data_IF_409117176415
#
_entry.id   IF_409117176415
#
_cell.length_a   1.000
_cell.length_b   1.000
_cell.length_c   1.000
_cell.angle_alpha   90.00
_cell.angle_beta   90.00
_cell.angle_gamma   90.00
#
_symmetry.space_group_name_H-M   'P 1'
#
loop_
_entity.id
_entity.type
_entity.pdbx_description
1 polymer ?
#
# COMPACT_ATOMS: atom_id res chain seq x y z
N UNK A 1 -1.93 -18.17 1.88
CA UNK A 1 -0.86 -17.29 3.05
C UNK A 1 -0.97 -16.02 2.67
N UNK A 2 -1.92 -15.13 3.37
CA UNK A 2 -1.25 -13.89 3.76
C UNK A 2 -0.17 -13.27 3.73
N UNK A 3 0.29 -12.47 3.16
CA UNK A 3 1.92 -11.67 3.28
C UNK A 3 1.34 -10.42 3.69
N UNK A 4 1.52 -9.95 5.07
CA UNK A 4 1.61 -8.49 5.47
C UNK A 4 2.91 -7.66 5.02
N UNK A 5 2.49 -6.53 4.44
CA UNK A 5 3.50 -5.20 4.18
C UNK A 5 5.16 -5.28 5.19
N UNK A 6 4.20 -5.39 7.02
CA UNK A 6 5.21 -5.39 7.70
C UNK A 6 5.93 -6.48 8.18
N UNK A 7 5.69 -7.83 7.44
CA UNK A 7 6.45 -9.39 7.78
C UNK A 7 7.83 -8.79 7.62
N UNK A 8 8.64 -9.09 8.19
CA UNK A 8 9.87 -9.06 8.07
C UNK A 8 10.57 -10.42 7.75
N UNK A 9 10.17 -11.37 7.74
CA UNK A 9 10.65 -13.20 7.58
C UNK A 9 10.66 -13.30 6.08
N UNK A 10 10.10 -12.16 5.25
CA UNK A 10 10.18 -12.61 4.22
C UNK A 10 10.33 -11.96 3.32
N UNK A 11 11.34 -11.67 2.23
CA UNK A 11 11.99 -11.16 0.84
C UNK A 11 11.39 -11.85 -0.22
N UNK A 12 10.45 -11.04 -1.04
CA UNK A 12 10.04 -12.06 -2.23
C UNK A 12 11.14 -11.35 -3.36
N UNK A 13 11.82 -12.07 -3.78
CA UNK A 13 12.70 -11.32 -5.14
C UNK A 13 11.50 -11.76 -6.57
N UNK A 14 11.81 -10.73 -7.19
CA UNK A 14 11.21 -11.12 -8.37
C UNK A 14 12.32 -12.16 -9.37
N UNK A 15 11.47 -13.24 -9.51
CA UNK A 15 12.24 -14.20 -10.33
C UNK A 15 11.75 -14.07 -11.67
N UNK A 16 12.40 -13.69 -12.91
CA UNK A 16 12.04 -14.73 -14.23
C UNK A 16 11.51 -15.52 -14.18
N UNK A 17 10.60 -15.55 -15.72
CA UNK A 17 9.58 -16.52 -15.76
C UNK A 17 10.65 -18.03 -16.16
N UNK A 18 11.95 -17.77 -16.54
CA UNK A 18 12.68 -19.06 -17.32
C UNK A 18 12.94 -19.87 -15.79
N UNK A 19 11.84 -20.84 -16.25
CA UNK A 19 11.83 -22.00 -15.31
C UNK A 19 13.38 -22.79 -16.34
N UNK A 20 14.26 -23.18 -15.25
CA UNK A 20 15.25 -24.11 -15.44
C UNK A 20 14.84 -25.43 -15.71
N UNK A 21 14.89 -26.08 -16.49
CA UNK A 21 14.63 -27.49 -16.25
C UNK A 21 15.71 -28.13 -15.36
N UNK A 22 15.13 -29.88 -15.14
CA UNK A 22 15.62 -30.66 -13.79
C UNK A 22 17.32 -30.69 -14.09
N UNK A 23 17.98 -31.18 -14.95
CA UNK A 23 19.15 -31.24 -15.60
C UNK A 23 20.01 -30.01 -14.57
N UNK A 24 19.51 -28.84 -14.61
CA UNK A 24 20.51 -27.51 -13.84
C UNK A 24 19.83 -27.81 -12.32
N UNK A 25 19.20 -28.06 -12.15
CA UNK A 25 18.93 -28.75 -10.57
C UNK A 25 19.43 -29.08 -10.01
N UNK A 26 19.98 -30.68 -10.96
CA UNK A 26 20.64 -31.56 -10.77
C UNK A 26 22.51 -31.14 -10.39
N UNK A 27 22.53 -30.86 -11.37
CA UNK A 27 23.67 -30.07 -11.63
C UNK A 27 24.31 -29.12 -10.51
N UNK A 28 23.17 -27.96 -10.40
CA UNK A 28 23.11 -26.85 -8.91
C UNK A 28 23.45 -28.00 -7.59
N UNK A 29 22.52 -28.20 -7.14
CA UNK A 29 22.80 -29.13 -6.02
C UNK A 29 23.81 -29.89 -6.15
N UNK A 30 24.24 -30.43 -7.14
CA UNK A 30 25.49 -31.55 -6.93
C UNK A 30 26.88 -30.13 -6.88
N UNK A 31 26.87 -28.79 -7.55
CA UNK A 31 27.88 -27.80 -7.18
C UNK A 31 27.75 -27.31 -5.41
N UNK A 32 26.18 -27.39 -5.01
CA UNK A 32 26.31 -26.98 -4.00
C UNK A 32 26.81 -27.72 -2.53
N UNK A 33 26.34 -29.34 -2.91
CA UNK A 33 26.93 -30.12 -1.45
C UNK A 33 28.43 -30.86 -2.10
N UNK A 34 28.66 -30.97 -3.23
CA UNK A 34 29.64 -31.61 -3.40
C UNK A 34 30.99 -30.67 -4.03
N UNK A 35 30.54 -30.10 -4.41
CA UNK A 35 32.10 -29.25 -5.18
C UNK A 35 32.07 -27.91 -4.50
N UNK A 36 31.47 -27.64 -3.18
CA UNK A 36 31.71 -26.74 -2.04
C UNK A 36 31.02 -25.17 -2.55
N UNK A 37 30.17 -25.30 -3.02
CA UNK A 37 28.94 -24.26 -3.26
C UNK A 37 28.64 -23.67 -2.45
N UNK A 38 28.70 -24.58 -1.27
CA UNK A 38 28.11 -23.92 0.26
C UNK A 38 29.20 -23.11 0.58
N UNK A 39 30.16 -23.22 0.54
CA UNK A 39 31.71 -22.72 1.37
C UNK A 39 31.72 -21.22 0.58
N UNK A 40 31.74 -21.53 -0.92
CA UNK A 40 31.20 -20.09 -1.41
C UNK A 40 30.47 -19.62 -1.01
N UNK A 41 29.07 -19.73 -0.59
CA UNK A 41 28.12 -18.43 -0.97
C UNK A 41 28.71 -18.70 0.72
N UNK A 42 28.83 -18.84 1.53
CA UNK A 42 29.10 -18.74 3.39
C UNK A 42 30.36 -17.45 3.02
N UNK A 43 31.31 -18.06 2.42
CA UNK A 43 32.43 -16.82 2.65
C UNK A 43 31.76 -15.39 1.82
N UNK A 44 31.19 -15.99 0.66
CA UNK A 44 30.50 -14.38 0.11
C UNK A 44 29.58 -13.63 1.09
N UNK A 45 28.87 -14.44 1.73
CA UNK A 45 27.81 -14.01 2.98
C UNK A 45 28.96 -13.73 4.31
N UNK A 46 29.66 -13.88 4.64
CA UNK A 46 30.69 -13.28 5.67
C UNK A 46 31.71 -12.22 5.22
N UNK A 47 32.31 -11.83 3.90
CA UNK A 47 32.70 -10.56 3.50
C UNK A 47 31.39 -9.47 2.81
N UNK A 48 30.43 -9.62 2.64
CA UNK A 48 29.13 -9.39 2.51
C UNK A 48 28.93 -8.29 4.22
N UNK A 49 29.05 -8.88 4.80
CA UNK A 49 28.67 -8.61 6.13
C UNK A 49 29.75 -7.96 7.08
N UNK A 50 31.10 -7.93 6.61
CA UNK A 50 31.97 -7.33 6.61
C UNK A 50 32.41 -5.62 6.09
N UNK A 51 31.55 -6.13 5.25
CA UNK A 51 31.92 -4.89 4.02
C UNK A 51 30.45 -3.67 4.20
N UNK A 52 29.37 -4.22 4.31
CA UNK A 52 28.47 -3.64 4.74
C UNK A 52 26.95 -3.80 6.22
N UNK A 53 27.93 -4.36 7.27
CA UNK A 53 27.38 -4.68 8.62
C UNK A 53 26.25 -5.66 8.53
N UNK A 54 25.89 -6.20 9.71
CA UNK A 54 25.14 -7.19 10.12
C UNK A 54 23.81 -5.95 9.63
N UNK A 55 23.05 -6.84 9.38
CA UNK A 55 21.27 -6.67 9.27
C UNK A 55 20.96 -6.58 10.63
N UNK A 56 20.73 -5.38 10.94
CA UNK A 56 19.83 -4.76 12.37
C UNK A 56 18.41 -6.21 13.05
N UNK A 57 18.70 -6.94 13.87
CA UNK A 57 17.85 -7.31 14.57
C UNK A 57 16.39 -6.20 14.89
N UNK A 58 14.98 -6.65 14.06
CA UNK A 58 14.18 -5.67 14.01
C UNK A 58 13.82 -5.01 12.58
N UNK A 59 14.94 -4.95 11.82
CA UNK A 59 14.62 -4.29 10.46
C UNK A 59 13.61 -5.13 9.68
N UNK A 60 12.86 -4.10 8.81
CA UNK A 60 11.66 -4.76 7.95
C UNK A 60 12.51 -5.45 6.87
N UNK A 61 11.88 -6.27 6.24
CA UNK A 61 12.52 -7.02 4.94
C UNK A 61 12.55 -5.48 3.93
N UNK A 62 13.25 -5.48 2.94
CA UNK A 62 13.51 -5.05 2.05
C UNK A 62 12.06 -4.95 1.35
N UNK A 63 11.49 -3.82 0.80
CA UNK A 63 9.99 -3.40 -0.39
C UNK A 63 10.50 -4.05 -1.61
N UNK A 64 10.02 -4.88 -2.01
CA UNK A 64 10.36 -5.42 -3.17
C UNK A 64 9.00 -5.31 -4.27
N UNK A 65 8.79 -5.33 -5.72
CA UNK A 65 7.66 -4.92 -6.23
C UNK A 65 6.87 -6.32 -6.30
N UNK A 66 7.25 -7.07 -6.68
CA UNK A 66 6.71 -8.70 -6.09
C UNK A 66 6.21 -8.91 -4.96
N UNK A 67 7.10 -8.27 -3.86
CA UNK A 67 6.11 -8.53 -2.37
C UNK A 67 5.07 -7.55 -2.48
N UNK A 68 5.26 -6.34 -2.86
CA UNK A 68 3.48 -5.63 -3.02
C UNK A 68 2.54 -6.16 -3.76
N UNK A 69 2.82 -7.03 -4.97
CA UNK A 69 1.97 -7.82 -5.70
C UNK A 69 1.31 -8.74 -5.32
N UNK A 70 2.01 -9.61 -4.33
CA UNK A 70 1.69 -10.70 -3.29
C UNK A 70 1.21 -10.42 -2.14
N UNK A 71 1.39 -9.31 -1.61
CA UNK A 71 0.45 -8.26 -0.54
C UNK A 71 -0.81 -8.15 -1.13
N UNK A 72 -0.59 -7.06 -2.30
CA UNK A 72 -2.00 -6.96 -3.09
C UNK A 72 -2.71 -7.96 -3.64
N UNK A 73 -2.64 -9.67 -3.98
CA UNK A 73 -3.40 -10.51 -4.00
C UNK A 73 -4.01 -10.92 -2.87
N UNK A 74 -3.47 -10.43 -1.50
CA UNK A 74 -4.00 -10.89 -0.47
C UNK A 74 -5.26 -10.29 0.09
N UNK A 75 -5.45 -9.01 -0.67
CA UNK A 75 -6.84 -7.89 -0.53
C UNK A 75 -7.65 -8.36 -0.72
N UNK A 76 -8.85 -7.73 -0.22
CA UNK A 76 -10.23 -8.14 -0.39
C UNK A 76 -10.72 -6.84 -1.51
N UNK A 77 -11.61 -7.19 -2.38
CA UNK A 77 -11.96 -6.24 -3.42
C UNK A 77 -12.23 -4.76 -2.98
N UNK A 78 -12.72 -4.69 -1.82
CA UNK A 78 -12.83 -3.19 -1.22
C UNK A 78 -11.77 -2.46 -0.96
N UNK A 79 -10.02 -3.60 -0.44
CA UNK A 79 -9.09 -2.76 -0.52
C UNK A 79 -8.79 -2.51 -2.11
N UNK A 80 -8.66 -3.77 -2.46
CA UNK A 80 -7.96 -2.87 -4.34
C UNK A 80 -8.84 -1.70 -4.76
N UNK A 81 -10.04 -1.81 -4.73
CA UNK A 81 -11.03 -0.68 -4.98
C UNK A 81 -10.63 0.92 -4.69
N UNK A 82 -9.82 1.05 -2.89
CA UNK A 82 -9.25 1.88 -2.50
C UNK A 82 -7.76 2.19 -3.06
N UNK A 83 -7.04 1.26 -3.15
CA UNK A 83 -5.83 1.45 -3.86
C UNK A 83 -5.82 2.00 -5.27
N UNK A 84 -6.82 1.56 -6.51
CA UNK A 84 -7.24 1.96 -7.70
C UNK A 84 -7.33 3.20 -7.62
N UNK A 85 -8.58 3.81 -6.84
CA UNK A 85 -9.48 4.91 -6.46
C UNK A 85 -7.97 6.01 -6.28
N UNK A 86 -7.22 5.90 -4.76
CA UNK A 86 -6.08 6.83 -4.63
C UNK A 86 -4.83 6.49 -5.37
N UNK A 87 -4.59 5.91 -6.50
CA UNK A 87 -3.84 5.76 -7.63
C UNK A 87 -4.10 7.15 -8.97
N UNK A 88 -5.27 6.36 -8.87
CA UNK A 88 -6.48 7.37 -10.18
C UNK A 88 -6.55 8.74 -9.53
N UNK A 89 -6.50 9.01 -8.32
CA UNK A 89 -6.57 10.17 -7.75
C UNK A 89 -5.17 11.05 -7.72
N UNK A 90 -4.31 10.27 -7.49
CA UNK A 90 -2.91 10.74 -7.37
C UNK A 90 -2.20 11.24 -8.81
N UNK A 91 -2.88 10.80 -9.93
CA UNK A 91 -2.61 10.85 -10.86
C UNK A 91 -3.90 12.07 -11.72
N UNK A 92 -4.47 11.65 -11.41
CA UNK A 92 -5.59 12.58 -12.25
C UNK A 92 -5.29 14.35 -11.20
N UNK A 93 -4.68 14.76 -10.56
CA UNK A 93 -4.37 15.50 -9.94
C UNK A 93 -2.72 16.06 -9.00
N UNK A 94 -2.43 15.89 -10.20
CA UNK A 94 -0.58 15.34 -9.98
C UNK A 94 0.13 17.02 -9.54
N UNK A 95 -0.85 18.03 -9.99
CA UNK A 95 -0.80 19.64 -9.58
C UNK A 95 -0.87 20.00 -8.34
N UNK A 96 -2.14 19.16 -7.66
CA UNK A 96 -2.82 19.33 -6.66
C UNK A 96 -2.37 18.70 -5.18
N UNK A 97 -2.83 19.46 -4.39
CA UNK A 97 -3.11 18.92 -3.32
C UNK A 97 -4.20 18.27 -2.59
N UNK A 98 -4.28 17.27 -2.85
CA UNK A 98 -5.51 16.11 -2.80
C UNK A 98 -5.85 15.82 -1.24
N UNK A 99 -7.22 16.05 -1.10
CA UNK A 99 -7.61 15.13 0.30
C UNK A 99 -8.68 14.34 0.35
N UNK A 100 -9.24 13.96 1.33
CA UNK A 100 -10.67 13.25 1.27
C UNK A 100 -10.57 12.56 2.95
N UNK A 101 -11.91 12.47 3.37
CA UNK A 101 -12.36 11.76 4.56
C UNK A 101 -12.06 10.05 4.25
N UNK A 102 -11.69 9.66 5.36
CA UNK A 102 -11.66 8.28 5.35
C UNK A 102 -13.29 7.68 5.08
N UNK A 103 -14.14 8.15 5.70
CA UNK A 103 -15.35 7.75 5.95
C UNK A 103 -16.07 8.04 4.01
N UNK A 104 -15.69 8.87 3.31
CA UNK A 104 -16.25 8.80 2.23
C UNK A 104 -15.93 7.55 1.38
N UNK A 105 -14.61 7.42 1.37
CA UNK A 105 -13.64 6.56 1.00
C UNK A 105 -14.63 5.15 1.29
N UNK A 106 -15.05 4.81 3.02
CA UNK A 106 -16.36 3.36 3.29
C UNK A 106 -17.07 3.90 2.50
N UNK A 107 -17.96 4.80 2.15
CA UNK A 107 -19.35 5.01 1.52
C UNK A 107 -19.01 4.80 -0.03
N UNK A 108 -17.92 4.89 -0.18
CA UNK A 108 -17.52 4.85 -1.69
C UNK A 108 -17.63 3.44 -2.14
N UNK A 109 -16.54 2.76 -1.07
CA UNK A 109 -17.24 1.51 -1.40
C UNK A 109 -18.20 0.73 -1.61
N UNK A 110 -19.15 1.07 -0.39
CA UNK A 110 -20.27 0.75 -0.31
C UNK A 110 -20.79 0.80 -1.80
N UNK A 111 -20.60 1.94 -2.61
CA UNK A 111 -21.50 1.71 -3.21
C UNK A 111 -21.32 1.44 -4.96
N UNK A 112 -20.08 0.81 -4.63
CA UNK A 112 -19.36 0.43 -5.49
C UNK A 112 -19.32 -1.05 -5.99
N UNK A 113 -19.31 -1.43 -4.60
CA UNK A 113 -18.98 -3.23 -4.32
C UNK A 113 -20.53 -3.39 -3.92
N UNK A 114 -21.59 -2.64 -3.87
CA UNK A 114 -22.91 -3.13 -3.47
C UNK A 114 -23.83 -3.91 -4.87
N UNK A 115 -22.66 -4.88 -5.85
CA UNK A 115 -23.52 -5.28 -6.97
C UNK A 115 -23.90 -6.63 -6.79
N UNK A 116 -23.62 -7.09 -5.22
CA UNK A 116 -23.86 -8.59 -4.96
C UNK A 116 -23.62 -8.74 -3.45
N UNK A 117 -24.29 -9.65 -2.52
CA UNK A 117 -24.08 -10.17 -1.16
C UNK A 117 -22.93 -10.29 -0.69
N UNK A 118 -21.98 -9.00 -0.85
CA UNK A 118 -21.15 -9.10 -0.15
C UNK A 118 -21.16 -7.81 0.71
N UNK A 119 -22.38 -7.70 1.14
CA UNK A 119 -22.56 -5.92 1.87
C UNK A 119 -22.07 -6.44 3.58
N UNK A 120 -22.10 -7.43 4.10
CA UNK A 120 -21.48 -8.01 5.04
C UNK A 120 -19.48 -7.30 5.30
N UNK A 121 -18.93 -7.31 4.60
CA UNK A 121 -17.41 -7.10 4.82
C UNK A 121 -17.14 -5.23 4.33
N UNK A 122 -17.68 -4.59 4.41
CA UNK A 122 -17.60 -3.34 4.68
C UNK A 122 -16.32 -2.75 5.27
N UNK A 123 -15.35 -2.32 4.59
CA UNK A 123 -13.70 -2.01 5.31
C UNK A 123 -14.05 -1.21 6.62
N UNK A 124 -13.40 -1.44 7.03
CA UNK A 124 -12.99 -1.27 8.51
C UNK A 124 -12.83 0.40 8.42
N UNK A 125 -12.64 1.24 9.10
CA UNK A 125 -11.69 2.81 8.94
C UNK A 125 -10.56 2.39 9.47
N UNK A 126 -9.89 1.70 9.89
CA UNK A 126 -8.59 1.11 9.86
C UNK A 126 -7.73 0.35 8.46
N UNK A 127 -8.88 -0.37 8.09
CA UNK A 127 -8.69 -1.34 7.19
C UNK A 127 -8.05 0.14 5.83
N UNK A 128 -9.00 0.63 5.69
CA UNK A 128 -8.98 1.63 4.52
C UNK A 128 -7.64 3.05 5.18
N UNK A 129 -7.58 3.14 6.13
CA UNK A 129 -6.40 4.35 6.56
C UNK A 129 -5.25 2.97 6.31
N UNK A 130 -5.02 1.85 6.83
CA UNK A 130 -3.91 1.39 5.99
C UNK A 130 -3.14 1.21 4.68
N UNK A 131 -4.34 0.58 3.91
CA UNK A 131 -4.77 0.79 2.62
C UNK A 131 -3.99 1.92 1.75
N UNK A 132 -4.54 3.20 2.55
CA UNK A 132 -4.20 4.71 2.05
C UNK A 132 -2.71 5.15 2.13
N UNK A 133 -2.22 4.57 3.40
CA UNK A 133 -0.69 4.51 3.73
C UNK A 133 0.08 3.59 2.73
N UNK A 134 0.11 2.56 2.57
CA UNK A 134 0.27 1.68 1.54
C UNK A 134 0.47 2.44 0.57
N UNK A 135 -0.77 2.89 -0.14
CA UNK A 135 -0.19 3.53 -1.50
C UNK A 135 0.61 5.08 -1.59
N UNK A 136 1.16 5.24 -0.19
CA UNK A 136 1.84 6.26 0.16
C UNK A 136 1.21 8.17 0.31
N UNK A 137 -0.20 7.70 0.79
CA UNK A 137 -1.01 8.54 1.05
C UNK A 137 -0.77 8.71 2.92
N UNK A 138 -0.73 10.40 3.03
CA UNK A 138 -0.72 10.35 4.62
C UNK A 138 -2.50 10.59 4.96
N UNK A 139 -1.87 10.03 6.56
CA UNK A 139 -3.37 9.17 6.78
C UNK A 139 -3.14 10.42 8.49
N UNK A 140 -4.50 11.01 8.69
CA UNK A 140 -4.02 12.39 9.95
C UNK A 140 -3.95 11.31 11.14
N UNK A 141 -3.50 12.47 11.93
CA UNK A 141 -3.60 11.63 13.57
C UNK A 141 -4.47 11.77 14.57
N UNK A 142 -5.55 12.93 14.56
CA UNK A 142 -6.56 12.96 15.07
C UNK A 142 -7.72 12.99 13.97
N UNK A 143 -8.86 12.48 14.41
CA UNK A 143 -10.11 12.59 14.05
C UNK A 143 -10.46 14.34 13.73
N UNK A 144 -10.92 14.56 12.97
CA UNK A 144 -11.46 16.47 12.80
C UNK A 144 -12.67 16.17 12.05
N UNK A 145 -13.53 17.45 12.71
CA UNK A 145 -14.69 17.88 12.05
C UNK A 145 -14.63 18.57 11.11
N UNK A 146 -15.02 17.56 9.86
CA UNK A 146 -15.21 17.71 8.56
C UNK A 146 -16.25 17.77 8.20
N UNK A 147 -17.01 18.72 8.60
CA UNK A 147 -18.55 18.67 8.02
C UNK A 147 -19.14 19.47 6.97
N UNK A 148 -18.13 20.19 7.05
CA UNK A 148 -17.80 20.75 5.28
C UNK A 148 -17.99 20.00 3.58
N UNK A 149 -17.07 18.92 5.11
CA UNK A 149 -16.29 17.76 3.57
C UNK A 149 -16.83 16.35 3.37
N UNK A 150 -17.64 16.49 4.79
CA UNK A 150 -18.12 14.81 5.34
C UNK A 150 -19.66 14.84 5.06
N UNK A 151 -20.04 14.30 3.63
CA UNK A 151 -21.55 14.31 3.63
C UNK A 151 -22.63 13.77 4.27
N UNK A 152 -22.33 12.89 5.53
CA UNK A 152 -22.66 12.23 6.66
C UNK A 152 -22.54 12.89 7.97
N UNK A 153 -21.28 14.10 7.49
CA UNK A 153 -21.13 14.79 9.81
C UNK A 153 -20.26 14.11 10.17
N UNK A 154 -19.79 14.59 11.05
CA UNK A 154 -19.34 14.08 12.66
C UNK A 154 -17.65 14.10 12.07
N UNK A 155 -17.25 13.38 12.92
CA UNK A 155 -15.58 13.33 12.87
C UNK A 155 -15.04 12.28 11.96
N UNK A 156 -14.40 12.22 11.23
CA UNK A 156 -13.46 11.62 10.23
C UNK A 156 -11.74 11.92 10.22
N UNK A 157 -11.12 10.62 10.04
CA UNK A 157 -9.53 11.06 9.61
C UNK A 157 -9.90 11.74 8.32
N UNK A 158 -8.45 12.57 7.92
CA UNK A 158 -8.39 13.29 6.53
C UNK A 158 -7.28 12.08 5.89
N UNK A 159 -7.45 11.77 4.76
CA UNK A 159 -6.50 10.93 3.95
C UNK A 159 -5.82 12.08 2.96
N UNK A 160 -4.54 12.57 2.93
CA UNK A 160 -3.94 13.38 1.85
C UNK A 160 -3.27 13.25 1.44
N UNK A 161 -2.61 14.02 0.31
CA UNK A 161 -1.17 13.56 -0.32
C UNK A 161 0.07 14.28 0.53
N UNK A 162 -0.43 15.13 1.65
CA UNK A 162 0.84 15.74 2.20
C UNK A 162 0.68 15.43 3.82
N UNK A 163 1.50 15.23 4.38
CA UNK A 163 1.60 15.30 5.83
C UNK A 163 0.83 16.22 6.69
N UNK A 164 1.44 17.42 6.20
CA UNK A 164 0.96 18.79 6.79
C UNK A 164 -1.06 18.73 6.23
N UNK A 165 -1.58 18.74 5.39
CA UNK A 165 -2.73 18.63 4.79
C UNK A 165 -3.43 17.65 6.02
N UNK A 166 -3.15 16.34 5.73
CA UNK A 166 -3.82 15.20 6.52
C UNK A 166 -3.88 15.48 8.12
N UNK A 167 -2.83 16.37 8.34
CA UNK A 167 -3.02 16.48 10.02
C UNK A 167 -4.14 18.08 10.65
N UNK A 168 -4.37 18.47 9.34
CA UNK A 168 -4.60 20.38 9.50
C UNK A 168 -6.18 19.92 10.23
N UNK A 169 -6.01 20.81 11.13
CA UNK A 169 -7.44 21.00 11.53
C UNK A 169 -8.86 21.66 10.66
N UNK A 170 -8.29 22.35 10.13
CA UNK A 170 -8.88 22.78 8.72
C UNK A 170 -7.85 23.16 7.63
N UNK A 171 -8.74 22.05 6.55
CA UNK A 171 -7.33 21.82 5.11
C UNK A 171 -7.20 23.43 4.49
N UNK A 172 -7.92 24.18 4.46
CA UNK A 172 -8.10 25.52 3.43
C UNK A 172 -7.56 26.30 4.02
N UNK A 173 -6.89 26.80 4.96
CA UNK A 173 -6.03 27.42 5.61
C UNK A 173 -4.35 26.55 5.60
N UNK A 174 -4.21 25.76 5.03
CA UNK A 174 -3.06 25.02 4.86
C UNK A 174 -2.55 25.54 3.33
N UNK A 175 -3.18 25.63 2.33
CA UNK A 175 -2.89 25.71 0.77
C UNK A 175 -3.98 26.62 0.74
N UNK A 176 -3.19 27.39 -0.72
CA UNK A 176 -3.50 28.19 -1.36
C UNK A 176 -5.00 27.96 -2.27
N UNK A 177 -6.13 28.26 -2.07
CA UNK A 177 -7.29 28.22 -2.90
C UNK A 177 -7.25 27.15 -4.28
N UNK A 178 -6.43 27.71 -5.01
CA UNK A 178 -5.34 27.21 -6.09
C UNK A 178 -5.15 25.59 -6.64
N UNK A 179 -4.09 25.53 -5.10
CA UNK A 179 -3.64 24.45 -4.93
C UNK A 179 -4.29 23.24 -4.36
N UNK A 180 -5.58 23.43 -3.95
CA UNK A 180 -6.00 22.19 -2.74
C UNK A 180 -7.35 21.82 -3.48
N UNK A 181 -7.64 20.56 -3.49
CA UNK A 181 -8.69 19.68 -4.41
C UNK A 181 -9.11 18.61 -2.68
N UNK A 182 -10.25 19.37 -2.50
CA UNK A 182 -11.39 18.43 -2.11
C UNK A 182 -11.89 17.39 -2.77
N UNK A 183 -11.54 15.70 -2.55
CA UNK A 183 -12.45 14.94 -3.66
C UNK A 183 -13.88 14.23 -2.99
N UNK A 184 -14.41 14.80 -3.57
CA UNK A 184 -15.81 13.95 -3.59
C UNK A 184 -16.13 12.25 -3.99
N UNK A 185 -15.71 11.83 -3.09
CA UNK A 185 -15.36 9.97 -3.54
C UNK A 185 -16.17 9.50 -4.23
N UNK A 186 -17.54 9.96 -3.63
CA UNK A 186 -18.97 9.43 -4.39
C UNK A 186 -19.27 9.85 -5.43
N UNK A 187 -19.00 10.94 -5.88
CA UNK A 187 -19.18 11.77 -7.05
C UNK A 187 -17.93 11.23 -8.22
N UNK A 188 -16.71 11.29 -7.80
CA UNK A 188 -15.89 10.45 -8.80
C UNK A 188 -15.94 8.93 -8.68
N UNK A 189 -16.10 7.97 -7.90
CA UNK A 189 -16.04 6.76 -8.03
C UNK A 189 -17.23 6.74 -8.87
N UNK A 190 -18.21 7.40 -8.93
CA UNK A 190 -19.41 7.06 -10.35
C UNK A 190 -19.19 7.44 -11.83
N UNK A 191 -17.83 7.98 -11.55
CA UNK A 191 -17.29 8.46 -13.13
C UNK A 191 -15.85 7.90 -13.27
N UNK A 192 -15.71 6.87 -12.36
CA UNK A 192 -14.49 6.05 -12.86
C UNK A 192 -15.26 4.85 -13.01
N UNK A 193 -14.75 3.78 -14.52
CA UNK A 193 -15.03 2.45 -14.74
C UNK A 193 -14.27 1.67 -13.82
N UNK A 194 -14.43 1.53 -13.05
CA UNK A 194 -13.61 0.04 -12.34
C UNK A 194 -14.35 -0.53 -11.99
#
# INVERSE_FOLDING_TARGET
>A
MKLDDQDRRWLVPAIGDDKRNAIYWQEFNHWLTQEGGLCIIKGWAEKFVQEHGTVMPGQSAPKTVAKDEVVREGWSPGQNWVADFLEQMKTRNSDKKVFMTDADLIEGIKQMVHGGRQSEYLERPYTVQKVAKQCGWYVGRNRVYAREWNRRGGRAYLIATTPELANAANPAQVASATDLKFVDVVQEARNMDL
#
